data_IF_956008232783
#
_entry.id   IF_956008232783
#
_cell.length_a   1.000
_cell.length_b   1.000
_cell.length_c   1.000
_cell.angle_alpha   90.00
_cell.angle_beta   90.00
_cell.angle_gamma   90.00
#
_symmetry.space_group_name_H-M   'P 1'
#
loop_
_entity.id
_entity.type
_entity.pdbx_description
1 polymer ?
#
# COMPACT_ATOMS: atom_id res chain seq x y z
N UNK A 1 -21.65 -1.88 11.99
CA UNK A 1 -20.41 -1.23 11.59
C UNK A 1 -19.97 -1.55 10.16
N UNK A 2 -21.00 -1.43 9.48
CA UNK A 2 -21.03 -2.05 8.05
C UNK A 2 -20.33 -1.17 7.03
N UNK A 3 -19.65 0.03 7.40
CA UNK A 3 -19.00 0.74 6.55
C UNK A 3 -17.23 0.64 6.27
N UNK A 4 -17.18 -0.48 7.20
CA UNK A 4 -15.77 -0.50 7.77
C UNK A 4 -14.59 -1.17 6.54
N UNK A 5 -15.55 -1.91 5.76
CA UNK A 5 -14.87 -2.23 4.38
C UNK A 5 -14.83 -1.45 3.51
N UNK A 6 -15.95 -0.88 3.20
CA UNK A 6 -15.76 0.25 2.17
C UNK A 6 -14.84 1.25 2.01
N UNK A 7 -14.82 1.81 3.44
CA UNK A 7 -13.87 2.75 4.00
C UNK A 7 -12.59 2.67 3.80
N UNK A 8 -12.11 1.03 4.16
CA UNK A 8 -10.70 0.58 3.75
C UNK A 8 -10.48 0.05 2.39
N UNK A 9 -11.80 -0.17 1.60
CA UNK A 9 -11.52 -0.18 0.36
C UNK A 9 -11.11 1.09 -0.28
N UNK A 10 -11.70 2.25 0.13
CA UNK A 10 -11.44 3.63 -0.48
C UNK A 10 -9.63 4.25 0.14
N UNK A 11 -9.76 3.70 1.08
CA UNK A 11 -8.13 4.55 1.72
C UNK A 11 -7.17 3.60 0.84
N UNK A 12 -6.92 2.90 1.17
CA UNK A 12 -6.27 1.62 0.62
C UNK A 12 -5.89 1.76 -0.89
N UNK A 13 -6.89 2.12 -1.69
CA UNK A 13 -6.78 2.27 -3.16
C UNK A 13 -6.51 3.14 -3.51
N UNK A 14 -6.94 4.67 -2.64
CA UNK A 14 -6.34 6.02 -2.82
C UNK A 14 -5.07 6.07 -2.74
N UNK A 15 -4.68 5.36 -1.73
CA UNK A 15 -3.28 5.27 -0.90
C UNK A 15 -2.49 4.51 -2.11
N UNK A 16 -2.31 3.52 -2.29
CA UNK A 16 -2.20 2.55 -4.16
C UNK A 16 -1.56 3.47 -5.02
N UNK A 17 -2.61 4.26 -5.34
CA UNK A 17 -2.86 5.22 -6.59
C UNK A 17 -1.35 6.24 -6.45
N UNK A 18 -1.74 6.69 -5.02
CA UNK A 18 -0.72 7.98 -4.58
C UNK A 18 0.65 7.07 -4.54
N UNK A 19 1.27 6.41 -3.87
CA UNK A 19 2.31 5.42 -4.00
C UNK A 19 3.09 5.51 -5.46
N UNK A 20 1.72 4.75 -6.16
CA UNK A 20 1.93 4.43 -7.88
C UNK A 20 2.67 5.51 -8.42
N UNK A 21 1.66 6.91 -8.80
CA UNK A 21 2.14 8.00 -9.29
C UNK A 21 3.52 8.09 -8.76
N UNK A 22 3.70 8.05 -7.40
CA UNK A 22 4.60 8.81 -6.94
C UNK A 22 6.01 8.26 -7.46
N UNK A 23 5.93 6.71 -7.22
CA UNK A 23 7.22 5.71 -7.75
C UNK A 23 7.60 6.04 -9.03
N UNK A 24 6.09 6.27 -10.20
CA UNK A 24 6.38 6.50 -11.81
C UNK A 24 6.83 7.57 -11.63
N UNK A 25 6.92 8.80 -10.69
CA UNK A 25 7.43 10.24 -11.15
C UNK A 25 9.23 10.04 -10.79
N UNK A 26 9.52 9.41 -9.67
CA UNK A 26 11.05 9.08 -9.49
C UNK A 26 11.36 8.15 -10.11
N UNK A 27 10.84 7.38 -10.91
CA UNK A 27 11.32 6.60 -11.82
C UNK A 27 11.86 7.15 -13.08
N UNK A 28 11.06 8.22 -13.67
CA UNK A 28 11.27 8.87 -14.85
C UNK A 28 12.66 9.87 -14.37
N UNK A 29 12.44 10.85 -12.77
CA UNK A 29 13.43 11.12 -13.03
C UNK A 29 15.26 10.63 -13.28
N UNK A 30 14.56 9.14 -12.20
CA UNK A 30 16.16 8.60 -12.20
C UNK A 30 16.60 8.78 -14.09
N UNK A 31 15.75 8.04 -15.16
CA UNK A 31 15.81 7.54 -15.79
C UNK A 31 16.44 8.80 -16.81
N UNK A 32 15.35 10.21 -16.99
CA UNK A 32 15.93 11.18 -17.51
C UNK A 32 17.34 11.80 -17.28
N UNK A 33 17.62 11.23 -15.92
CA UNK A 33 19.12 11.44 -15.24
C UNK A 33 20.20 10.14 -15.48
N UNK A 34 19.70 9.48 -16.30
CA UNK A 34 20.93 7.94 -16.55
C UNK A 34 20.95 7.25 -15.49
N UNK A 35 20.10 7.25 -14.76
CA UNK A 35 19.69 6.45 -13.54
C UNK A 35 20.49 6.76 -12.87
N UNK A 36 21.25 8.30 -12.60
CA UNK A 36 22.03 8.60 -11.52
C UNK A 36 21.49 8.69 -10.18
N UNK A 37 21.37 7.60 -9.53
CA UNK A 37 20.98 7.53 -7.72
C UNK A 37 21.61 8.65 -6.88
N UNK A 38 22.69 9.12 -7.47
CA UNK A 38 23.84 9.83 -6.32
C UNK A 38 22.61 11.26 -6.05
N UNK A 39 21.92 11.53 -7.14
CA UNK A 39 20.93 12.72 -6.98
C UNK A 39 19.83 12.56 -6.29
N UNK A 40 19.76 13.51 -5.36
CA UNK A 40 18.15 13.29 -4.95
C UNK A 40 17.01 13.90 -5.42
N UNK A 41 15.84 13.21 -5.85
CA UNK A 41 14.90 13.16 -6.65
C UNK A 41 14.26 14.43 -5.83
N UNK A 42 13.69 14.46 -4.63
CA UNK A 42 12.86 15.44 -4.18
C UNK A 42 11.28 15.10 -4.41
N UNK A 43 10.84 14.26 -5.09
CA UNK A 43 9.79 13.48 -5.06
C UNK A 43 9.15 12.43 -4.30
N UNK A 44 9.55 12.72 -2.77
CA UNK A 44 9.05 12.23 -1.52
C UNK A 44 8.46 12.43 -1.00
N UNK A 45 7.28 12.69 -0.63
CA UNK A 45 5.80 13.15 0.34
C UNK A 45 5.86 12.48 1.50
N UNK A 46 6.82 11.71 1.82
CA UNK A 46 7.25 11.12 3.20
C UNK A 46 8.79 11.12 3.13
N UNK A 47 8.99 11.88 3.98
CA UNK A 47 9.17 11.92 4.92
C UNK A 47 9.29 9.91 5.63
N UNK A 48 9.79 9.21 4.29
CA UNK A 48 10.34 7.82 5.11
C UNK A 48 11.57 7.67 5.41
N UNK A 49 12.08 9.00 5.99
CA UNK A 49 13.12 8.91 7.14
C UNK A 49 12.97 10.51 7.47
N UNK A 50 11.65 11.28 7.75
CA UNK A 50 11.81 12.68 9.39
C UNK A 50 12.50 12.13 10.21
N UNK A 51 13.58 12.17 10.54
CA UNK A 51 14.28 12.53 11.92
C UNK A 51 13.58 12.69 13.14
N UNK A 52 12.11 12.17 13.27
CA UNK A 52 11.02 12.99 14.61
C UNK A 52 10.37 11.74 14.82
N UNK A 53 9.70 10.78 13.77
CA UNK A 53 8.88 10.25 14.19
C UNK A 53 8.69 8.80 14.14
N UNK A 54 9.68 8.06 13.83
CA UNK A 54 9.61 6.36 14.62
C UNK A 54 10.66 6.51 15.78
N UNK A 55 10.22 5.35 16.30
CA UNK A 55 10.68 5.23 17.61
C UNK A 55 12.14 5.14 17.80
N UNK A 56 13.22 5.33 16.95
CA UNK A 56 14.50 5.44 17.06
C UNK A 56 15.02 6.18 16.09
N UNK A 57 15.94 7.26 16.80
CA UNK A 57 16.79 8.17 16.33
C UNK A 57 17.74 7.57 15.18
N UNK A 58 17.20 7.55 14.00
CA UNK A 58 18.05 7.23 12.90
C UNK A 58 19.50 8.09 12.78
N UNK A 59 20.91 7.09 12.57
CA UNK A 59 21.71 7.61 13.13
C UNK A 59 22.00 8.05 11.15
N UNK A 60 22.61 8.77 10.39
CA UNK A 60 22.83 9.00 9.29
C UNK A 60 23.64 8.13 8.35
N UNK A 61 23.98 6.79 9.00
CA UNK A 61 24.26 5.27 8.77
C UNK A 61 23.18 4.81 7.94
N UNK A 62 22.21 4.74 8.44
CA UNK A 62 20.69 4.15 8.43
C UNK A 62 20.31 4.26 7.67
N UNK A 63 20.55 5.51 6.82
CA UNK A 63 19.76 6.08 5.68
C UNK A 63 20.11 5.18 4.02
N UNK A 64 18.70 4.49 4.18
CA UNK A 64 18.42 3.59 2.69
C UNK A 64 19.01 4.32 1.54
N UNK A 65 20.11 3.81 0.36
CA UNK A 65 20.35 4.47 -0.82
C UNK A 65 19.75 5.09 -1.32
N UNK A 66 19.20 5.42 -2.42
CA UNK A 66 17.88 6.16 -3.09
C UNK A 66 17.61 5.07 -3.71
N UNK A 67 18.97 4.28 -4.70
CA UNK A 67 18.60 2.74 -5.44
C UNK A 67 17.60 2.02 -4.36
N UNK A 68 18.33 1.63 -2.99
CA UNK A 68 17.77 0.44 -2.27
C UNK A 68 16.02 0.53 -2.27
N UNK A 69 15.33 2.16 -2.02
CA UNK A 69 14.51 2.77 -1.96
C UNK A 69 13.58 2.47 -3.05
N UNK A 70 14.05 3.34 -4.14
CA UNK A 70 13.35 3.07 -5.24
C UNK A 70 13.12 1.70 -6.03
N UNK A 71 14.31 1.08 -6.35
CA UNK A 71 14.17 -0.32 -6.73
C UNK A 71 13.50 -1.18 -5.89
N UNK A 72 13.66 -1.23 -4.43
CA UNK A 72 13.25 -2.33 -3.79
C UNK A 72 12.05 -1.99 -2.35
N UNK A 73 12.66 -0.57 -1.72
CA UNK A 73 11.41 -0.02 -0.71
C UNK A 73 10.12 0.08 -1.24
N UNK A 74 9.87 1.28 -1.87
CA UNK A 74 8.64 1.82 -2.40
C UNK A 74 8.21 0.36 -3.61
N UNK A 75 8.87 -0.18 -4.01
CA UNK A 75 7.50 -1.32 -5.24
C UNK A 75 7.37 -2.02 -3.62
N UNK A 76 7.72 -3.09 -2.40
CA UNK A 76 7.46 -3.53 -1.56
C UNK A 76 6.88 -3.27 -0.80
N UNK A 77 6.30 -1.52 -0.54
CA UNK A 77 5.43 -1.11 -0.30
C UNK A 77 4.00 -0.95 -0.87
N UNK A 78 4.45 -0.56 -2.27
CA UNK A 78 3.18 -0.56 -3.03
C UNK A 78 2.33 -1.83 -3.00
N UNK A 79 3.18 -2.81 -3.31
CA UNK A 79 2.85 -4.01 -3.03
C UNK A 79 1.99 -4.50 -2.23
N UNK A 80 2.33 -4.42 -0.90
CA UNK A 80 1.80 -4.87 0.65
C UNK A 80 0.05 -3.57 0.46
N UNK A 81 0.44 -2.63 0.32
CA UNK A 81 -0.87 -1.88 -0.01
C UNK A 81 -2.38 -1.88 -1.06
N UNK A 82 -1.58 -2.38 -2.28
CA UNK A 82 -2.10 -2.89 -3.38
C UNK A 82 -2.46 -4.24 -3.05
N UNK A 83 -2.27 -5.23 -2.35
CA UNK A 83 -2.82 -6.54 -1.44
C UNK A 83 -3.76 -5.99 -0.40
N UNK A 84 -3.95 -5.12 0.18
CA UNK A 84 -4.95 -4.45 1.46
C UNK A 84 -6.09 -3.70 0.12
N UNK A 85 -5.67 -2.86 -0.87
CA UNK A 85 -6.69 -2.40 -1.64
C UNK A 85 -7.46 -3.39 -2.01
N UNK A 86 -7.09 -4.72 -2.98
CA UNK A 86 -7.54 -5.88 -3.63
C UNK A 86 -8.30 -6.47 -2.57
N UNK A 87 -7.60 -7.03 -1.71
CA UNK A 87 -8.34 -7.81 -0.48
C UNK A 87 -10.03 -6.93 -0.51
N UNK A 88 -9.84 -5.54 0.59
CA UNK A 88 -10.83 -4.86 0.90
C UNK A 88 -11.87 -4.35 -0.23
N UNK A 89 -11.73 -4.50 -1.65
CA UNK A 89 -12.17 -4.23 -2.70
C UNK A 89 -13.18 -4.96 -3.30
N UNK A 90 -12.39 -6.62 -2.50
CA UNK A 90 -12.87 -7.75 -2.95
C UNK A 90 -13.80 -7.76 -2.29
N UNK A 91 -13.98 -7.91 -0.78
CA UNK A 91 -14.64 -7.86 0.07
C UNK A 91 -16.19 -6.99 -0.17
N UNK A 92 -15.96 -5.24 -0.43
CA UNK A 92 -16.53 -4.73 -0.38
C UNK A 92 -17.92 -4.81 -1.94
N UNK A 93 -17.10 -5.19 -3.11
CA UNK A 93 -17.89 -5.37 -4.19
C UNK A 93 -18.42 -7.25 -4.33
N UNK A 94 -17.96 -7.91 -3.29
CA UNK A 94 -18.21 -9.06 -3.43
C UNK A 94 -18.83 -9.79 -1.91
N UNK A 95 -19.63 -8.88 -0.99
CA UNK A 95 -19.77 -9.44 0.48
C UNK A 95 -20.62 -10.58 0.95
N UNK A 96 -21.34 -11.05 -0.78
CA UNK A 96 -22.02 -12.38 -0.60
C UNK A 96 -21.19 -13.71 -0.21
N UNK A 97 -19.93 -13.19 -0.71
CA UNK A 97 -18.74 -14.44 -1.02
C UNK A 97 -17.75 -14.71 0.45
N UNK A 98 -17.89 -13.47 1.55
CA UNK A 98 -17.41 -13.30 2.65
C UNK A 98 -18.40 -13.49 3.87
N UNK A 99 -17.61 -14.22 4.81
CA UNK A 99 -18.68 -14.17 6.38
C UNK A 99 -18.00 -13.20 7.32
N UNK A 100 -17.76 -12.48 8.02
CA UNK A 100 -17.52 -11.37 8.97
C UNK A 100 -18.16 -12.48 10.52
N UNK A 101 -16.92 -12.67 11.35
CA UNK A 101 -16.26 -13.13 12.33
C UNK A 101 -16.07 -12.03 13.06
N UNK A 102 -17.34 -11.33 14.20
CA UNK A 102 -16.74 -10.72 15.41
C UNK A 102 -16.34 -11.16 16.69
N UNK A 103 -15.11 -11.19 16.71
CA UNK A 103 -15.02 -11.85 17.92
C UNK A 103 -14.64 -10.47 19.07
N UNK A 104 -15.27 -10.45 20.09
CA UNK A 104 -15.12 -9.09 21.02
C UNK A 104 -14.30 -7.79 20.28
N UNK A 105 -13.64 -7.47 20.77
CA UNK A 105 -13.36 -6.12 19.54
C UNK A 105 -12.64 -6.26 18.36
N UNK A 106 -12.32 -7.83 17.69
CA UNK A 106 -11.97 -8.24 16.51
C UNK A 106 -12.50 -8.32 15.98
N UNK A 107 -12.41 -8.07 14.47
CA UNK A 107 -13.44 -8.09 13.13
C UNK A 107 -12.67 -9.50 12.18
N UNK A 108 -13.02 -10.08 11.74
CA UNK A 108 -12.06 -11.23 10.73
C UNK A 108 -13.27 -11.58 9.62
N UNK A 109 -12.46 -11.49 8.65
CA UNK A 109 -13.36 -12.14 7.32
C UNK A 109 -12.68 -13.40 6.76
N UNK A 110 -13.38 -14.02 6.47
CA UNK A 110 -13.69 -15.32 5.99
C UNK A 110 -13.89 -15.72 4.60
N UNK A 111 -13.54 -16.25 3.61
CA UNK A 111 -13.97 -16.58 2.46
C UNK A 111 -14.98 -17.33 2.35
N UNK A 112 -15.84 -17.84 2.30
CA UNK A 112 -17.02 -18.88 2.00
C UNK A 112 -17.12 -19.27 0.93
N UNK A 113 -16.46 -19.00 -0.28
CA UNK A 113 -17.07 -19.59 -1.56
C UNK A 113 -17.46 -18.87 -2.52
N UNK A 114 -17.75 -18.80 -4.00
CA UNK A 114 -18.56 -17.68 -4.67
C UNK A 114 -19.89 -18.80 -4.86
N UNK A 115 -21.09 -17.73 -4.32
CA UNK A 115 -22.46 -18.39 -4.34
C UNK A 115 -22.44 -19.40 -6.03
N UNK A 116 -23.06 -20.68 -5.03
CA UNK A 116 -23.37 -21.80 -7.16
C UNK A 116 -24.12 -20.68 -7.77
N UNK A 117 -23.99 -20.13 -9.35
CA UNK A 117 -25.09 -19.44 -9.94
C UNK A 117 -26.01 -20.51 -9.74
N UNK A 118 -27.22 -20.15 -9.45
CA UNK A 118 -28.49 -20.71 -9.79
C UNK A 118 -29.08 -20.89 -10.38
N UNK A 119 -29.08 -21.91 -11.29
CA UNK A 119 -28.74 -23.01 -12.30
C UNK A 119 -30.03 -22.82 -12.75
N UNK A 120 -29.98 -21.97 -14.07
CA UNK A 120 -31.78 -21.78 -14.95
C UNK A 120 -31.35 -22.40 -16.19
#
# INVERSE_FOLDING_TARGET
MDNLPRLASMVFSAWFVVLAVQEVRELLYYWNNGWNFFENSKISWSTYYNRRSWPFPQRPEDRISNKQRVCFGRPFFIVIVGIFAAVFTHITLHPEQWREEVHGSKVTYHYIGTPQPDGH
#
